data_IF_944850793910
#
_entry.id   IF_944850793910
#
_cell.length_a   1.000
_cell.length_b   1.000
_cell.length_c   1.000
_cell.angle_alpha   90.00
_cell.angle_beta   90.00
_cell.angle_gamma   90.00
#
_symmetry.space_group_name_H-M   'P 1'
#
loop_
_entity.id
_entity.type
_entity.pdbx_description
1 polymer ?
#
# COMPACT_ATOMS: atom_id res chain seq x y z
N UNK A 1 -6.63 0.78 -23.69
CA UNK A 1 -5.18 0.41 -22.96
C UNK A 1 -5.94 0.08 -21.27
N UNK A 2 -5.08 -0.46 -20.47
CA UNK A 2 -6.20 -0.61 -19.08
C UNK A 2 -4.25 0.04 -18.17
N UNK A 3 -4.43 0.63 -17.29
CA UNK A 3 -3.84 1.14 -16.49
C UNK A 3 -3.97 0.95 -14.99
N UNK A 4 -3.19 0.33 -14.27
CA UNK A 4 -3.55 -0.22 -12.37
C UNK A 4 -2.52 1.14 -11.79
N UNK A 5 -3.70 1.47 -10.72
CA UNK A 5 -3.05 2.00 -9.53
C UNK A 5 -3.51 1.92 -8.58
N UNK A 6 -1.92 1.61 -7.38
CA UNK A 6 -1.91 1.12 -5.99
C UNK A 6 -1.97 2.55 -5.33
N UNK A 7 -3.02 2.64 -4.40
CA UNK A 7 -2.66 3.82 -3.46
C UNK A 7 -2.53 2.79 -2.19
N UNK A 8 -1.42 3.44 -1.28
CA UNK A 8 -1.53 3.12 -0.40
C UNK A 8 -1.67 4.00 0.88
N UNK A 9 -2.72 4.27 1.78
CA UNK A 9 -3.08 5.49 2.89
C UNK A 9 -2.53 4.89 4.03
N UNK A 10 -2.38 5.84 5.28
CA UNK A 10 -1.96 5.58 6.42
C UNK A 10 -2.74 6.35 7.22
N UNK A 11 -2.96 5.59 8.65
CA UNK A 11 -3.79 6.68 9.50
C UNK A 11 -2.76 8.05 9.97
N UNK A 12 -1.58 8.08 9.84
CA UNK A 12 -0.81 9.10 10.07
C UNK A 12 -0.77 10.20 9.15
N UNK A 13 -1.38 9.67 7.79
CA UNK A 13 -1.65 10.99 6.32
C UNK A 13 -3.20 11.08 6.33
N UNK A 14 -3.68 11.37 7.59
CA UNK A 14 -5.50 11.24 7.31
C UNK A 14 -6.66 10.64 6.47
N UNK A 15 -5.73 9.11 6.29
CA UNK A 15 -6.74 8.79 4.70
C UNK A 15 -6.42 9.63 3.40
N UNK A 16 -5.56 10.02 3.23
CA UNK A 16 -4.41 10.67 2.38
C UNK A 16 -3.24 9.68 1.90
N UNK A 17 -3.30 9.25 0.52
CA UNK A 17 -2.54 8.33 0.16
C UNK A 17 -1.17 9.07 0.17
N UNK A 18 -0.10 7.97 1.10
CA UNK A 18 0.92 8.32 1.67
C UNK A 18 2.00 7.67 0.13
N UNK A 19 1.64 7.20 -0.60
CA UNK A 19 2.96 6.36 -1.55
C UNK A 19 1.74 5.63 -2.62
N UNK A 20 2.23 5.62 -4.04
CA UNK A 20 1.39 5.93 -5.39
C UNK A 20 1.93 4.31 -6.16
N UNK A 21 1.83 3.92 -6.74
CA UNK A 21 2.57 2.68 -7.79
C UNK A 21 1.63 2.62 -8.79
N UNK A 22 1.96 2.30 -10.07
CA UNK A 22 1.34 2.23 -11.41
C UNK A 22 2.21 0.98 -12.30
N UNK A 23 1.21 0.47 -12.60
CA UNK A 23 1.41 -1.03 -13.50
C UNK A 23 0.66 -0.56 -14.86
N UNK A 24 0.97 -1.54 -15.89
CA UNK A 24 -0.04 -2.46 -16.87
C UNK A 24 -0.47 -3.44 -16.91
N UNK A 25 0.26 -4.63 -15.95
CA UNK A 25 -0.61 -5.45 -14.92
C UNK A 25 -1.51 -5.15 -14.04
N UNK A 26 -2.22 -5.94 -13.63
CA UNK A 26 -2.95 -6.21 -12.35
C UNK A 26 -2.15 -6.62 -11.06
N UNK A 27 -1.87 -5.66 -9.88
CA UNK A 27 -1.23 -5.93 -8.62
C UNK A 27 -1.60 -7.56 -8.07
N UNK A 28 -0.90 -7.94 -7.23
CA UNK A 28 -1.03 -8.90 -6.68
C UNK A 28 -2.21 -8.98 -5.74
N UNK A 29 -3.37 -9.84 -5.84
CA UNK A 29 -4.28 -9.75 -4.65
C UNK A 29 -3.97 -9.61 -3.12
N UNK A 30 -4.75 -8.38 -2.31
CA UNK A 30 -4.37 -8.44 -1.17
C UNK A 30 -6.21 -8.45 -0.31
N UNK A 31 -5.85 -9.14 0.50
CA UNK A 31 -6.79 -8.87 1.26
C UNK A 31 -6.85 -7.97 2.78
N UNK A 32 -7.79 -8.15 3.51
CA UNK A 32 -7.96 -7.37 4.88
C UNK A 32 -7.30 -8.13 6.28
N UNK A 33 -6.73 -7.90 6.28
CA UNK A 33 -5.76 -8.70 7.51
C UNK A 33 -4.33 -8.98 7.13
N UNK A 34 -4.01 -9.09 5.76
CA UNK A 34 -2.51 -9.55 5.35
C UNK A 34 -1.98 -8.11 5.74
N UNK A 35 -0.52 -8.97 5.67
CA UNK A 35 0.66 -7.60 6.55
C UNK A 35 1.18 -7.12 4.85
N UNK A 36 1.78 -5.63 5.29
CA UNK A 36 1.59 -4.77 4.13
C UNK A 36 2.97 -4.23 4.60
N UNK A 37 4.34 -4.62 4.35
CA UNK A 37 5.38 -3.72 5.03
C UNK A 37 6.35 -2.82 4.36
N UNK A 38 6.62 -1.70 4.59
CA UNK A 38 7.28 -0.74 3.99
C UNK A 38 8.41 -1.00 3.90
N UNK A 39 9.06 -0.91 2.85
CA UNK A 39 10.96 -1.07 2.75
C UNK A 39 11.25 -0.32 1.97
N UNK A 40 10.85 0.75 2.60
CA UNK A 40 11.49 2.05 1.43
C UNK A 40 10.13 2.55 0.35
N UNK A 41 8.57 2.93 0.94
CA UNK A 41 8.47 3.47 -0.17
C UNK A 41 9.08 5.04 -0.58
N UNK A 42 8.66 5.54 -1.71
CA UNK A 42 8.83 7.06 -1.67
C UNK A 42 7.65 7.47 -1.54
N UNK A 43 7.44 8.60 -0.63
CA UNK A 43 6.21 9.06 0.02
C UNK A 43 6.03 10.71 -0.84
N UNK A 44 4.57 10.65 -1.10
CA UNK A 44 4.01 11.36 -1.59
C UNK A 44 3.88 12.83 -0.73
N UNK A 45 3.54 12.62 0.36
CA UNK A 45 4.02 13.60 1.22
C UNK A 45 5.03 14.42 1.43
N UNK A 46 5.91 13.91 0.58
CA UNK A 46 7.67 14.76 0.12
C UNK A 46 8.38 14.76 1.70
N UNK A 47 8.05 13.85 2.78
CA UNK A 47 8.83 13.18 3.75
C UNK A 47 9.89 12.74 3.10
N UNK A 48 9.84 11.69 2.63
CA UNK A 48 10.75 10.87 2.14
C UNK A 48 10.64 9.48 2.72
N UNK A 49 11.77 8.51 2.34
CA UNK A 49 11.89 7.56 2.79
C UNK A 49 11.48 7.27 4.59
N UNK A 50 10.82 6.64 4.90
CA UNK A 50 10.89 6.32 6.33
C UNK A 50 10.98 5.29 7.27
N UNK A 51 11.24 4.40 5.99
CA UNK A 51 11.42 2.85 6.54
C UNK A 51 12.72 2.30 5.41
N UNK A 52 13.12 1.54 5.46
CA UNK A 52 14.34 0.41 4.70
C UNK A 52 14.08 -1.18 4.40
N UNK A 53 14.75 -1.57 3.46
CA UNK A 53 14.85 -2.77 3.72
C UNK A 53 15.73 -3.56 4.64
N UNK A 54 16.30 -3.25 5.88
CA UNK A 54 16.90 -3.64 6.59
C UNK A 54 15.72 -2.88 8.13
N UNK A 55 15.41 -2.28 7.86
CA UNK A 55 14.56 -1.18 8.97
C UNK A 55 13.23 -0.87 8.47
N UNK A 56 12.31 -1.75 8.09
CA UNK A 56 11.19 -1.66 7.69
C UNK A 56 9.85 -1.63 8.63
N UNK A 57 8.80 -0.83 8.14
CA UNK A 57 7.78 -0.58 9.05
C UNK A 57 6.55 -1.21 8.79
N UNK A 58 6.13 -1.97 9.64
CA UNK A 58 5.10 -2.67 9.22
C UNK A 58 3.63 -2.20 9.32
N UNK A 59 2.79 -2.57 8.85
CA UNK A 59 1.92 -2.29 8.49
C UNK A 59 0.90 -3.54 8.33
N UNK A 60 -0.65 -3.48 9.05
CA UNK A 60 -1.40 -4.86 8.21
C UNK A 60 -2.88 -3.49 7.45
N UNK A 61 -3.45 -4.79 6.47
CA UNK A 61 -4.35 -3.99 5.95
C UNK A 61 -5.49 -3.91 6.33
N UNK A 62 -6.31 -2.86 6.61
CA UNK A 62 -7.59 -2.36 7.69
C UNK A 62 -8.53 -2.33 6.48
N UNK A 63 -8.79 -1.77 5.16
CA UNK A 63 -9.63 -1.74 4.50
C UNK A 63 -9.26 -1.77 3.03
N UNK A 64 -9.84 -2.48 2.13
CA UNK A 64 -9.65 -1.91 0.35
C UNK A 64 -10.79 -1.17 -0.69
N UNK A 65 -10.49 -0.32 -1.23
CA UNK A 65 -11.51 0.17 -1.76
C UNK A 65 -11.11 -0.12 -3.34
N UNK A 66 -11.52 -0.24 -4.41
CA UNK A 66 -11.77 -0.39 -5.70
C UNK A 66 -12.49 1.09 -6.81
N UNK A 67 -11.72 1.67 -7.48
CA UNK A 67 -12.35 2.62 -8.57
C UNK A 67 -12.03 2.15 -9.66
N UNK A 68 -13.18 2.29 -10.35
CA UNK A 68 -12.42 1.46 -11.98
C UNK A 68 -13.63 3.44 -12.60
N UNK A 69 -12.84 3.26 -13.28
CA UNK A 69 -12.71 4.55 -14.21
C UNK A 69 -12.67 4.61 -15.82
N UNK A 70 -13.11 5.31 -16.72
CA UNK A 70 -12.86 5.12 -18.24
C UNK A 70 -12.88 6.75 -18.59
N UNK A 71 -11.51 7.24 -18.95
CA UNK A 71 -11.50 8.34 -19.48
C UNK A 71 -10.41 8.04 -20.51
N UNK A 72 -11.25 8.70 -21.96
CA UNK A 72 -10.46 9.12 -23.85
C UNK A 72 -9.99 7.89 -23.82
N UNK A 73 -10.58 6.43 -23.91
CA UNK A 73 -10.09 5.21 -23.76
C UNK A 73 -9.43 4.19 -23.41
N UNK A 74 -8.97 4.99 -22.41
CA UNK A 74 -8.42 4.14 -21.04
C UNK A 74 -8.89 3.72 -20.02
N UNK A 75 -8.71 2.48 -19.84
CA UNK A 75 -9.69 1.67 -18.63
C UNK A 75 -8.75 2.01 -16.92
N UNK A 76 -9.10 3.03 -16.67
CA UNK A 76 -8.11 2.96 -15.07
C UNK A 76 -8.69 2.14 -13.93
N UNK A 77 -7.75 1.42 -13.29
CA UNK A 77 -8.22 0.73 -12.20
C UNK A 77 -7.45 1.18 -10.97
N UNK A 78 -8.06 1.58 -10.07
CA UNK A 78 -7.19 1.87 -8.51
C UNK A 78 -7.51 1.18 -7.66
N UNK A 79 -6.92 0.81 -6.94
CA UNK A 79 -6.71 -0.07 -5.88
C UNK A 79 -6.37 0.79 -4.88
N UNK A 80 -7.01 1.31 -3.38
CA UNK A 80 -6.85 1.78 -2.37
C UNK A 80 -6.78 1.41 -1.10
N UNK A 81 -5.71 1.54 -0.59
CA UNK A 81 -5.10 0.42 0.69
C UNK A 81 -5.27 0.92 1.91
N UNK A 82 -6.04 1.12 2.91
CA UNK A 82 -5.94 1.63 3.85
C UNK A 82 -5.10 1.06 4.74
N UNK A 83 -3.96 1.29 5.68
CA UNK A 83 -3.29 0.56 6.34
C UNK A 83 -2.55 0.91 7.62
N UNK A 84 -3.08 0.08 8.73
CA UNK A 84 -3.08 0.79 10.30
C UNK A 84 -1.11 -0.19 10.65
N UNK A 85 -0.78 0.62 11.40
CA UNK A 85 0.43 0.32 12.17
C UNK A 85 0.26 -1.02 12.52
N UNK A 86 0.98 -2.20 12.39
CA UNK A 86 0.83 -3.36 13.00
C UNK A 86 1.83 -4.00 14.22
N UNK A 87 1.72 -3.66 15.17
CA UNK A 87 2.07 -3.84 16.49
C UNK A 87 2.12 -5.15 17.24
N UNK A 88 2.06 -6.42 16.90
CA UNK A 88 1.69 -7.63 17.37
C UNK A 88 2.61 -8.76 17.05
N UNK A 89 2.90 -9.49 17.68
CA UNK A 89 4.03 -9.89 17.30
C UNK A 89 4.76 -10.34 15.94
N UNK A 90 5.98 -10.78 15.84
CA UNK A 90 6.68 -10.91 14.65
C UNK A 90 6.20 -12.55 14.20
N UNK A 91 5.85 -12.93 12.90
CA UNK A 91 6.50 -13.91 12.55
C UNK A 91 6.96 -14.75 13.51
N UNK A 92 5.88 -15.89 14.07
CA UNK A 92 6.65 -17.04 14.54
C UNK A 92 7.80 -18.15 14.47
N UNK A 93 7.49 -18.08 12.67
CA UNK A 93 8.25 -18.90 11.76
C UNK A 93 9.74 -18.32 11.58
N UNK A 94 9.85 -16.71 11.95
CA UNK A 94 10.78 -15.70 11.67
C UNK A 94 11.74 -15.06 13.08
N UNK A 95 10.84 -15.73 13.56
CA UNK A 95 11.28 -14.96 15.20
C UNK A 95 10.35 -13.85 15.31
N UNK A 96 11.17 -13.18 15.37
CA UNK A 96 10.73 -11.46 15.07
C UNK A 96 11.07 -10.92 14.21
N UNK A 97 10.48 -10.48 13.59
CA UNK A 97 10.99 -9.89 12.31
C UNK A 97 10.48 -8.30 11.91
#
# INVERSE_FOLDING_TARGET
MTKYELYLCDVTGEHKPVAKFVSSTPFIAVSVGDRFDDHGWDRLDGVGKIASVKDPKRYIVHSIKHTVMEEAGVLLIQYWLNLHPYEGPGSPVWGDS
#
